data_IF_798851336115
#
_entry.id   IF_798851336115
#
_cell.length_a   1.000
_cell.length_b   1.000
_cell.length_c   1.000
_cell.angle_alpha   90.00
_cell.angle_beta   90.00
_cell.angle_gamma   90.00
#
_symmetry.space_group_name_H-M   'P 1'
#
loop_
_entity.id
_entity.type
_entity.pdbx_description
1 polymer ?
#
# COMPACT_ATOMS: atom_id res chain seq x y z
N UNK A 1 16.91 -23.14 -0.25
CA UNK A 1 15.56 -23.52 0.82
C UNK A 1 15.00 -22.35 0.97
N UNK A 2 13.87 -22.03 0.15
CA UNK A 2 12.42 -20.60 0.88
C UNK A 2 11.59 -21.50 1.97
N UNK A 3 12.04 -20.66 3.25
CA UNK A 3 11.35 -20.65 4.11
C UNK A 3 9.34 -20.56 3.95
N UNK A 4 8.76 -21.40 3.67
CA UNK A 4 7.33 -21.29 3.43
C UNK A 4 6.89 -21.75 4.99
N UNK A 5 6.40 -20.25 5.09
CA UNK A 5 5.65 -20.02 6.33
C UNK A 5 4.15 -19.85 6.45
N UNK A 6 3.49 -21.02 6.90
CA UNK A 6 2.18 -21.39 6.97
C UNK A 6 1.39 -19.51 6.91
N UNK A 7 0.56 -19.89 6.18
CA UNK A 7 -0.38 -18.46 5.69
C UNK A 7 -1.16 -18.47 6.88
N UNK A 8 -1.40 -17.62 8.09
CA UNK A 8 -2.25 -18.05 9.15
C UNK A 8 -3.99 -18.31 8.76
N UNK A 9 -4.57 -18.39 9.49
CA UNK A 9 -6.16 -18.43 9.05
C UNK A 9 -6.65 -17.46 8.99
N UNK A 10 -5.82 -16.27 10.26
CA UNK A 10 -6.68 -15.13 10.18
C UNK A 10 -5.68 -13.87 9.64
N UNK A 11 -5.89 -13.21 9.17
CA UNK A 11 -4.53 -12.08 8.61
C UNK A 11 -4.55 -11.32 9.69
N UNK A 12 -4.94 -11.21 10.57
CA UNK A 12 -4.44 -10.17 12.08
C UNK A 12 -3.23 -10.90 12.24
N UNK A 13 -3.59 -11.97 12.80
CA UNK A 13 -2.62 -12.60 13.36
C UNK A 13 -1.22 -12.59 12.21
N UNK A 14 -1.27 -12.31 11.10
CA UNK A 14 0.19 -12.17 9.77
C UNK A 14 0.44 -10.60 10.02
N UNK A 15 -0.20 -9.86 10.62
CA UNK A 15 -0.33 -8.55 9.96
C UNK A 15 -0.31 -7.40 11.35
N UNK A 16 -0.18 -8.00 12.73
CA UNK A 16 -0.78 -7.35 13.64
C UNK A 16 0.38 -6.22 14.36
N UNK A 17 1.75 -7.27 14.54
CA UNK A 17 2.91 -6.81 14.81
C UNK A 17 3.35 -5.49 13.34
N UNK A 18 3.08 -5.70 12.42
CA UNK A 18 3.30 -4.40 11.27
C UNK A 18 1.94 -3.25 11.36
N UNK A 19 0.66 -3.37 11.92
CA UNK A 19 0.15 -2.35 12.30
C UNK A 19 0.98 -1.65 13.44
N UNK A 20 1.32 -2.40 14.80
CA UNK A 20 1.74 -1.72 15.91
C UNK A 20 3.15 -0.96 15.75
N UNK A 21 4.20 -1.17 14.54
CA UNK A 21 4.91 -0.73 14.23
C UNK A 21 4.42 0.40 13.32
N UNK A 22 3.63 0.16 12.70
CA UNK A 22 3.02 1.72 11.82
C UNK A 22 2.30 2.85 12.66
N UNK A 23 1.91 2.35 13.36
CA UNK A 23 1.26 3.34 14.54
C UNK A 23 2.45 3.92 15.14
N UNK A 24 3.29 3.43 16.11
CA UNK A 24 4.70 4.05 16.68
C UNK A 24 4.78 5.03 15.88
N UNK A 25 5.50 4.46 14.52
CA UNK A 25 6.37 5.74 13.93
C UNK A 25 5.44 6.58 13.79
N UNK A 26 4.55 6.37 13.28
CA UNK A 26 3.29 7.95 12.47
C UNK A 26 2.81 8.53 14.06
N UNK A 27 2.62 7.88 14.95
CA UNK A 27 2.87 8.69 16.20
C UNK A 27 3.75 9.72 16.68
N UNK A 28 5.03 8.97 16.72
CA UNK A 28 6.93 9.81 16.79
C UNK A 28 6.60 10.72 15.71
N UNK A 29 6.02 10.68 14.31
CA UNK A 29 6.36 11.30 13.22
C UNK A 29 5.20 12.79 13.55
N UNK A 30 4.04 12.77 13.44
CA UNK A 30 2.78 13.38 14.35
C UNK A 30 3.52 14.13 15.03
N UNK A 31 4.27 13.61 16.62
CA UNK A 31 5.07 14.57 17.61
C UNK A 31 5.86 15.79 16.85
N UNK A 32 6.29 15.01 16.18
CA UNK A 32 7.18 16.21 15.49
C UNK A 32 6.58 17.20 14.41
N UNK A 33 5.35 16.91 14.22
CA UNK A 33 4.89 17.69 13.05
C UNK A 33 4.89 17.57 11.77
N UNK A 34 5.40 15.88 11.49
CA UNK A 34 5.58 15.73 10.35
C UNK A 34 4.57 14.17 10.18
N UNK A 35 4.80 13.84 8.78
CA UNK A 35 3.73 12.29 8.75
C UNK A 35 4.83 11.06 8.09
N UNK A 36 4.68 10.18 8.39
CA UNK A 36 5.72 9.22 7.89
C UNK A 36 4.44 7.98 7.35
N UNK A 37 5.66 6.91 6.50
CA UNK A 37 4.93 6.06 5.99
C UNK A 37 3.98 5.94 4.83
N UNK A 38 3.67 5.20 4.15
CA UNK A 38 2.82 5.40 2.57
C UNK A 38 1.92 6.60 2.45
N UNK A 39 2.69 7.67 1.71
CA UNK A 39 1.72 8.82 1.28
C UNK A 39 0.31 8.69 0.65
N UNK A 40 -0.66 9.94 0.27
CA UNK A 40 -1.78 9.67 -0.33
C UNK A 40 -1.13 9.89 -2.17
N UNK A 41 -0.29 9.98 -2.55
CA UNK A 41 1.07 9.66 -3.80
C UNK A 41 0.13 7.67 -4.05
N UNK A 42 1.03 7.43 -2.77
CA UNK A 42 0.71 5.67 -2.93
C UNK A 42 -0.77 4.94 -2.87
N UNK A 43 -1.31 5.80 -2.06
CA UNK A 43 -3.12 5.40 -2.40
C UNK A 43 -3.41 5.95 -3.83
N UNK A 44 -2.84 6.76 -4.25
CA UNK A 44 -3.75 7.32 -6.19
C UNK A 44 -2.75 6.42 -6.93
N UNK A 45 -2.04 5.75 -6.31
CA UNK A 45 -1.29 4.46 -7.50
C UNK A 45 -2.05 3.18 -6.89
N UNK A 46 -2.05 3.53 -5.71
CA UNK A 46 -2.93 1.92 -5.58
C UNK A 46 -4.41 1.88 -6.30
N UNK A 47 -5.16 2.82 -6.14
CA UNK A 47 -6.57 2.73 -6.68
C UNK A 47 -6.47 2.97 -7.88
N UNK A 48 -5.11 3.20 -9.45
CA UNK A 48 -5.62 3.67 -10.02
C UNK A 48 -5.22 2.10 -10.59
N UNK A 49 -4.43 1.09 -10.31
CA UNK A 49 -3.39 0.13 -10.06
C UNK A 49 -5.50 -1.10 -9.90
N UNK A 50 -5.86 -1.01 -8.60
CA UNK A 50 -7.04 -1.11 -8.86
C UNK A 50 -8.34 -1.48 -9.93
N UNK A 51 -8.48 -0.46 -10.30
CA UNK A 51 -9.19 0.37 -10.99
C UNK A 51 -8.71 -0.75 -12.86
N UNK A 52 -7.42 -0.56 -13.09
CA UNK A 52 -7.03 -1.35 -13.99
C UNK A 52 -6.89 -3.07 -14.13
N UNK A 53 -7.27 -3.03 -12.94
CA UNK A 53 -7.44 -4.57 -12.64
C UNK A 53 -8.78 -5.12 -13.05
N UNK A 54 -9.68 -4.00 -12.22
CA UNK A 54 -10.78 -4.42 -12.64
C UNK A 54 -11.24 -4.50 -14.04
N UNK A 55 -10.55 -3.69 -14.66
CA UNK A 55 -11.37 -3.36 -16.64
C UNK A 55 -10.58 -4.62 -16.53
N UNK A 56 -9.37 -5.58 -16.20
CA UNK A 56 -8.95 -6.41 -17.13
C UNK A 56 -9.36 -7.46 -16.89
N UNK A 57 -10.37 -7.89 -15.76
CA UNK A 57 -11.16 -8.77 -15.28
C UNK A 57 -12.21 -8.71 -16.42
N UNK A 58 -12.95 -7.47 -16.34
CA UNK A 58 -13.95 -7.71 -17.03
C UNK A 58 -13.48 -7.58 -19.02
N UNK A 59 -12.31 -6.73 -19.51
CA UNK A 59 -11.67 -7.41 -20.77
C UNK A 59 -10.99 -8.59 -20.88
N UNK A 60 -10.63 -9.43 -20.02
CA UNK A 60 -9.77 -10.61 -20.07
C UNK A 60 -8.52 -10.44 -20.89
N UNK A 61 -8.10 -9.39 -20.89
CA UNK A 61 -7.28 -8.81 -20.96
C UNK A 61 -6.15 -8.37 -20.75
N UNK A 62 -4.64 -7.51 -21.13
CA UNK A 62 -3.88 -6.78 -20.67
C UNK A 62 -3.94 -5.54 -20.44
N UNK A 63 -4.48 -4.18 -19.41
CA UNK A 63 -5.02 -2.71 -19.03
C UNK A 63 -3.77 -2.22 -18.99
N UNK A 64 -3.72 -1.13 -19.31
CA UNK A 64 -2.76 -0.04 -19.21
C UNK A 64 -3.31 0.88 -17.70
N UNK A 65 -2.58 1.13 -17.11
CA UNK A 65 -2.39 1.82 -16.18
C UNK A 65 -1.60 3.24 -16.32
N UNK A 66 -2.50 4.46 -16.18
CA UNK A 66 -1.98 5.63 -16.94
C UNK A 66 -2.06 6.85 -15.43
N UNK A 67 -0.65 6.86 -15.35
CA UNK A 67 -0.55 7.95 -14.16
C UNK A 67 -0.05 9.31 -14.39
N UNK A 68 -0.34 10.24 -13.61
CA UNK A 68 0.27 11.53 -13.28
C UNK A 68 1.61 11.43 -13.47
N UNK A 69 2.46 12.53 -13.66
CA UNK A 69 3.57 12.59 -13.18
C UNK A 69 3.25 12.84 -11.73
N UNK A 70 4.92 12.35 -10.59
CA UNK A 70 4.78 12.38 -9.48
C UNK A 70 4.73 13.98 -8.86
N UNK A 71 3.70 14.36 -7.89
CA UNK A 71 4.13 15.83 -7.49
C UNK A 71 4.97 16.04 -6.70
N UNK A 72 5.96 16.99 -6.70
CA UNK A 72 7.08 17.46 -5.88
C UNK A 72 6.99 16.99 -4.29
N UNK A 73 5.66 17.10 -3.84
CA UNK A 73 5.57 17.19 -2.38
C UNK A 73 5.58 16.01 -2.09
N UNK A 74 5.53 15.12 -2.82
CA UNK A 74 5.33 13.25 -2.35
C UNK A 74 7.05 13.13 -2.51
N UNK A 75 8.17 13.45 -3.10
CA UNK A 75 9.50 13.21 -2.95
C UNK A 75 9.98 13.05 -1.38
#
# INVERSE_FOLDING_TARGET
HGVRQAVPVDWRERFIEAYDQEFREWIVAAKAGGATGPSTWDGYAATLVADAALRAVDSGGLETIQMREKPAIYN
#
